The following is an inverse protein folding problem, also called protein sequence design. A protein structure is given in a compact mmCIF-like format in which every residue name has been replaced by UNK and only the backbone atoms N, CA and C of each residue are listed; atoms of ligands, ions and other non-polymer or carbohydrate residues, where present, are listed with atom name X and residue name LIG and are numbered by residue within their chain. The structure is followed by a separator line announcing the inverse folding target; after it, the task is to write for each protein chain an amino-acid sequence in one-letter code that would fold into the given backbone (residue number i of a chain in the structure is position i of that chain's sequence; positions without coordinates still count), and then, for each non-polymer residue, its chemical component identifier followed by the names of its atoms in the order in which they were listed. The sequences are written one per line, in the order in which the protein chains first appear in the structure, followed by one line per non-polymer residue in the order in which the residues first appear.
data_IF_450507085193
#
_entry.id   IF_450507085193
#
_cell.length_a   1.000
_cell.length_b   1.000
_cell.length_c   1.000
_cell.angle_alpha   90.00
_cell.angle_beta   90.00
_cell.angle_gamma   90.00
#
_symmetry.space_group_name_H-M   'P 1'
#
loop_
_entity.id
_entity.type
_entity.pdbx_description
1 polymer ?
#
# COMPACT_ATOMS: atom_id res chain seq x y z
N UNK A 1 2.11 -11.40 -14.93
CA UNK A 1 2.56 -10.77 -13.90
C UNK A 1 1.55 -10.14 -13.03
N UNK A 2 1.20 -10.73 -12.33
CA UNK A 2 -0.09 -10.24 -11.28
C UNK A 2 -0.21 -8.82 -10.48
N UNK A 3 -1.09 -7.81 -11.50
CA UNK A 3 -1.20 -6.53 -10.52
C UNK A 3 -1.42 -6.03 -9.06
N UNK A 4 -0.64 -5.37 -8.58
CA UNK A 4 -0.66 -5.03 -7.10
C UNK A 4 -2.13 -4.22 -7.49
N UNK A 5 -2.93 -4.36 -6.26
CA UNK A 5 -4.32 -3.54 -6.01
C UNK A 5 -3.86 -1.82 -5.68
N UNK A 6 -2.48 -1.31 -5.24
CA UNK A 6 -2.58 -0.05 -5.12
C UNK A 6 -0.78 0.42 -5.27
N UNK A 7 -0.95 1.64 -6.41
CA UNK A 7 0.37 2.30 -6.28
C UNK A 7 0.82 2.27 -4.95
N UNK A 8 1.96 2.17 -4.73
CA UNK A 8 3.18 2.46 -3.84
C UNK A 8 4.22 3.22 -4.43
N UNK A 9 4.30 4.35 -4.12
CA UNK A 9 5.16 5.51 -4.77
C UNK A 9 6.53 5.35 -3.35
N UNK A 10 7.84 5.46 -3.86
CA UNK A 10 8.62 5.37 -2.82
C UNK A 10 9.52 6.48 -3.19
N UNK A 11 9.68 7.73 -1.92
CA UNK A 11 10.89 8.84 -2.24
C UNK A 11 12.00 8.15 -1.80
N UNK A 12 12.81 9.54 -1.69
CA UNK A 12 14.27 9.45 -1.26
C UNK A 12 14.33 9.07 0.54
N UNK A 13 13.45 9.76 1.08
CA UNK A 13 12.89 9.65 2.15
C UNK A 13 12.44 8.87 2.89
N UNK A 14 11.38 8.23 2.21
CA UNK A 14 11.10 6.75 2.67
C UNK A 14 12.03 5.53 2.16
N UNK A 15 13.24 5.65 1.31
CA UNK A 15 14.14 4.35 1.43
C UNK A 15 14.87 4.46 2.64
N UNK A 16 15.76 5.57 3.25
CA UNK A 16 16.13 5.73 4.66
C UNK A 16 15.54 5.73 5.84
N UNK A 17 14.05 5.64 5.80
CA UNK A 17 13.26 5.42 6.92
C UNK A 17 12.09 3.59 6.73
N UNK A 18 12.49 3.29 5.47
CA UNK A 18 11.94 2.05 5.49
C UNK A 18 10.60 2.19 5.82
N UNK A 19 10.13 3.47 5.49
CA UNK A 19 8.50 3.93 5.33
C UNK A 19 8.15 3.93 3.69
N UNK A 20 6.63 3.96 3.55
CA UNK A 20 5.89 4.25 2.33
C UNK A 20 5.17 5.08 2.73
N UNK A 21 4.69 6.01 1.55
CA UNK A 21 3.61 6.74 1.71
C UNK A 21 2.43 5.94 0.64
N UNK A 22 1.14 5.35 1.25
CA UNK A 22 0.26 5.09 0.43
C UNK A 22 -0.72 6.07 -0.11
N UNK A 23 -1.83 5.50 -1.14
CA UNK A 23 -2.37 6.25 -2.03
C UNK A 23 -3.61 5.41 -2.62
N UNK A 24 -4.78 5.66 -2.26
CA UNK A 24 -5.75 4.83 -2.94
C UNK A 24 -5.47 5.95 -4.90
N UNK A 25 -6.66 4.69 -5.43
CA UNK A 25 -6.64 5.10 -7.01
C UNK A 25 -7.24 6.32 -7.42
N UNK A 26 -8.13 6.61 -6.28
CA UNK A 26 -8.71 8.13 -6.56
C UNK A 26 -7.86 8.86 -5.95
N UNK A 27 -6.57 9.23 -5.80
CA UNK A 27 -5.17 9.52 -4.90
C UNK A 27 -5.42 10.27 -3.51
N UNK A 28 -6.57 9.39 -2.71
CA UNK A 28 -6.69 9.68 -1.31
C UNK A 28 -5.61 9.40 -0.47
N UNK A 29 -4.68 9.69 0.52
CA UNK A 29 -3.95 8.96 0.92
C UNK A 29 -4.36 8.48 2.53
N UNK A 30 -3.59 7.57 2.50
CA UNK A 30 -3.72 6.63 3.90
C UNK A 30 -3.07 7.00 4.60
N UNK A 31 -1.74 7.55 4.45
CA UNK A 31 -0.67 7.85 5.42
C UNK A 31 0.40 7.18 4.89
N UNK A 32 1.60 7.28 5.97
CA UNK A 32 3.13 6.52 5.90
C UNK A 32 3.04 4.88 6.83
N UNK A 33 3.65 4.19 6.31
CA UNK A 33 3.63 3.22 6.60
C UNK A 33 5.12 2.08 6.88
N UNK A 34 5.23 1.76 7.86
CA UNK A 34 6.32 0.68 7.82
C UNK A 34 6.51 0.08 6.63
N UNK A 35 7.72 -0.15 5.89
CA UNK A 35 7.12 -1.20 4.53
C UNK A 35 7.09 -2.80 4.59
N UNK A 36 7.27 -3.07 5.61
CA UNK A 36 6.92 -4.67 6.10
C UNK A 36 5.43 -4.73 6.17
N UNK A 37 5.19 -3.68 7.69
CA UNK A 37 3.77 -3.70 7.09
C UNK A 37 2.59 -3.50 6.40
N UNK A 38 2.87 -2.79 5.38
CA UNK A 38 2.13 -2.59 4.59
C UNK A 38 2.06 -3.36 3.32
N UNK A 39 3.83 -4.40 2.80
CA UNK A 39 3.61 -5.41 2.26
C UNK A 39 2.76 -6.44 2.94
N UNK A 40 2.50 -7.13 3.98
CA UNK A 40 2.05 -7.60 5.06
C UNK A 40 0.43 -7.47 4.27
N UNK A 41 -0.20 -6.45 4.16
CA UNK A 41 -1.88 -5.87 4.56
C UNK A 41 -1.57 -6.15 3.12
N UNK A 42 -1.05 -5.62 2.01
CA UNK A 42 -1.78 -5.70 0.67
C UNK A 42 -1.58 -7.25 0.25
N UNK A 43 -1.28 -8.10 0.82
CA UNK A 43 -0.52 -10.02 0.93
C UNK A 43 -2.36 -9.95 1.67
N UNK A 44 -2.55 -9.98 2.32
CA UNK A 44 -3.49 -10.07 2.83
C UNK A 44 -4.76 -10.02 1.85
N UNK A 45 -4.86 -8.96 1.70
CA UNK A 45 -5.86 -7.97 1.01
C UNK A 45 -5.79 -8.85 -0.62
N UNK A 46 -5.04 -8.34 -0.92
CA UNK A 46 -4.80 -9.96 -2.21
C UNK A 46 -5.18 -11.26 -2.08
N UNK A 47 -5.05 -11.63 -0.56
CA UNK A 47 -5.85 -13.42 -0.67
C UNK A 47 -6.99 -13.44 -0.59
N UNK A 48 -7.71 -12.52 0.21
CA UNK A 48 -9.20 -12.40 0.44
C UNK A 48 -9.90 -11.99 -0.50
N UNK A 49 -9.46 -11.28 -1.96
CA UNK A 49 -10.15 -10.79 -2.89
C UNK A 49 -11.09 -10.05 -2.35
N UNK A 50 -11.27 -8.98 -1.63
CA UNK A 50 -11.53 -7.86 -1.35
C UNK A 50 -12.55 -6.79 -1.73
N UNK A 51 -13.57 -6.25 -2.42
CA UNK A 51 -14.16 -5.92 -3.55
C UNK A 51 -13.69 -3.99 -3.36
N UNK A 52 -13.06 -3.97 -2.03
CA UNK A 52 -13.11 -2.80 -1.14
C UNK A 52 -11.90 -2.43 -0.28
N UNK A 53 -10.78 -3.31 -1.19
CA UNK A 53 -9.64 -2.94 -0.66
C UNK A 53 -9.03 -1.59 -0.13
N UNK A 54 -9.24 -0.82 -0.61
CA UNK A 54 -9.35 0.65 -1.04
C UNK A 54 -9.33 0.84 0.51
N UNK A 55 -10.39 0.53 0.76
CA UNK A 55 -11.25 1.45 2.03
C UNK A 55 -10.93 0.77 3.31
N UNK A 56 -10.24 -0.72 3.15
CA UNK A 56 -9.83 -1.37 4.44
C UNK A 56 -8.85 -1.69 4.85
N UNK A 57 -7.69 -0.83 3.28
CA UNK A 57 -6.95 -0.86 3.97
C UNK A 57 -6.22 -0.15 5.05
#
# INVERSE_FOLDING_TARGET
VPKLPLPAVVGQKEQSKRTVNIRTRDNRRLGEWDLPEAVQRLVELQNTRVPNAEEIF
#
